data_IF_641788276785
#
_entry.id   IF_641788276785
#
_cell.length_a   1.000
_cell.length_b   1.000
_cell.length_c   1.000
_cell.angle_alpha   90.00
_cell.angle_beta   90.00
_cell.angle_gamma   90.00
#
_symmetry.space_group_name_H-M   'P 1'
#
loop_
_entity.id
_entity.type
_entity.pdbx_description
1 polymer ?
#
# COMPACT_ATOMS: atom_id res chain seq x y z
N UNK A 1 -11.73 -2.26 -41.87
CA UNK A 1 -12.16 -2.57 -40.40
C UNK A 1 -12.92 -3.99 -40.45
N UNK A 2 -12.29 -4.75 -40.17
CA UNK A 2 -13.07 -6.50 -40.87
C UNK A 2 -13.09 -7.29 -38.80
N UNK A 3 -12.18 -7.27 -37.97
CA UNK A 3 -11.73 -7.32 -36.94
C UNK A 3 -13.10 -8.19 -36.16
N UNK A 4 -13.78 -7.17 -36.35
CA UNK A 4 -15.16 -7.58 -35.51
C UNK A 4 -16.36 -7.96 -36.15
N UNK A 5 -16.35 -8.47 -37.43
CA UNK A 5 -17.14 -8.91 -38.45
C UNK A 5 -16.78 -10.98 -38.16
N UNK A 6 -16.02 -11.07 -38.06
CA UNK A 6 -15.30 -12.20 -38.25
C UNK A 6 -15.12 -13.26 -36.85
N UNK A 7 -15.45 -12.03 -35.69
CA UNK A 7 -15.57 -12.65 -34.38
C UNK A 7 -17.15 -12.42 -33.88
N UNK A 8 -18.01 -13.97 -34.26
CA UNK A 8 -18.85 -14.25 -33.47
C UNK A 8 -18.93 -15.01 -32.73
N UNK A 9 -19.48 -14.99 -31.50
CA UNK A 9 -19.59 -15.49 -30.10
C UNK A 9 -20.30 -17.07 -30.39
N UNK A 10 -21.52 -16.86 -31.35
CA UNK A 10 -22.54 -18.00 -31.12
C UNK A 10 -22.08 -18.86 -32.43
N UNK A 11 -20.99 -18.34 -33.37
CA UNK A 11 -20.12 -19.36 -34.07
C UNK A 11 -19.22 -19.96 -33.42
N UNK A 12 -18.24 -19.28 -32.40
CA UNK A 12 -17.21 -19.69 -31.78
C UNK A 12 -17.83 -21.07 -30.82
N UNK A 13 -19.00 -20.68 -30.23
CA UNK A 13 -19.72 -21.82 -29.49
C UNK A 13 -20.61 -23.02 -29.86
N UNK A 14 -21.05 -22.69 -31.18
CA UNK A 14 -21.63 -24.06 -32.39
C UNK A 14 -19.76 -24.38 -32.83
N UNK A 15 -18.75 -24.34 -33.05
CA UNK A 15 -17.56 -24.90 -33.42
C UNK A 15 -17.10 -25.73 -31.96
N UNK A 16 -17.04 -24.72 -31.01
CA UNK A 16 -16.63 -25.49 -29.60
C UNK A 16 -17.20 -27.16 -29.46
N UNK A 17 -18.86 -26.79 -30.05
CA UNK A 17 -19.58 -27.69 -29.47
C UNK A 17 -19.54 -29.08 -30.22
N UNK A 18 -18.78 -28.72 -32.10
CA UNK A 18 -18.58 -29.52 -32.76
C UNK A 18 -17.84 -30.78 -32.02
N UNK A 19 -16.63 -29.54 -32.03
CA UNK A 19 -15.15 -30.14 -31.47
C UNK A 19 -15.35 -31.00 -30.52
N UNK A 20 -16.07 -30.48 -29.22
CA UNK A 20 -16.59 -31.38 -28.31
C UNK A 20 -17.19 -32.67 -28.27
N UNK A 21 -18.34 -32.85 -29.79
CA UNK A 21 -18.77 -34.12 -29.60
C UNK A 21 -18.07 -34.22 -30.84
N UNK A 22 -17.05 -34.36 -31.21
CA UNK A 22 -15.53 -35.29 -32.31
C UNK A 22 -15.14 -35.92 -32.11
N UNK A 23 -14.99 -37.23 -32.76
CA UNK A 23 -14.02 -38.32 -32.30
C UNK A 23 -12.41 -38.75 -32.46
N UNK A 24 -12.01 -37.51 -31.87
CA UNK A 24 -10.33 -37.18 -32.18
C UNK A 24 -9.55 -38.06 -30.90
N UNK A 25 -9.39 -39.04 -31.60
CA UNK A 25 -8.17 -39.98 -30.71
C UNK A 25 -7.43 -39.46 -29.68
N UNK A 26 -7.29 -38.02 -29.93
CA UNK A 26 -5.80 -37.55 -29.28
C UNK A 26 -6.68 -36.25 -28.23
N UNK A 27 -7.37 -36.10 -28.61
CA UNK A 27 -8.12 -34.40 -27.78
C UNK A 27 -8.16 -34.94 -26.59
N UNK A 28 -8.42 -36.10 -25.62
CA UNK A 28 -8.41 -36.93 -24.23
C UNK A 28 -7.15 -37.02 -23.61
N UNK A 29 -6.04 -36.82 -24.85
CA UNK A 29 -4.38 -36.66 -24.40
C UNK A 29 -4.40 -35.50 -23.58
N UNK A 30 -4.14 -34.23 -24.91
CA UNK A 30 -3.99 -33.05 -24.84
C UNK A 30 -4.83 -32.45 -23.74
N UNK A 31 -6.00 -32.52 -23.70
CA UNK A 31 -6.80 -32.18 -22.32
C UNK A 31 -6.32 -32.56 -21.11
N UNK A 32 -5.82 -33.70 -20.86
CA UNK A 32 -5.15 -34.57 -19.60
C UNK A 32 -3.70 -33.90 -19.58
N UNK A 33 -2.94 -33.87 -20.56
CA UNK A 33 -1.37 -33.08 -20.55
C UNK A 33 -1.76 -31.60 -20.10
N UNK A 34 -2.36 -31.23 -20.77
CA UNK A 34 -2.92 -29.68 -20.45
C UNK A 34 -3.38 -29.27 -18.74
N UNK A 35 -3.85 -29.98 -18.12
CA UNK A 35 -4.37 -30.04 -17.31
C UNK A 35 -3.07 -30.07 -16.21
N UNK A 36 -2.75 -31.39 -16.41
CA UNK A 36 -1.77 -31.94 -16.00
C UNK A 36 -0.79 -30.77 -15.58
N UNK A 37 -0.33 -29.95 -16.28
CA UNK A 37 0.73 -28.86 -16.45
C UNK A 37 -0.02 -27.71 -15.69
N UNK A 38 -1.07 -27.11 -15.84
CA UNK A 38 -1.60 -26.47 -14.67
C UNK A 38 -1.67 -26.56 -13.44
N UNK A 39 -2.17 -28.04 -12.89
CA UNK A 39 -2.19 -28.62 -11.42
C UNK A 39 -0.87 -28.80 -11.23
N UNK A 40 -0.21 -29.21 -12.25
CA UNK A 40 1.68 -29.13 -11.51
C UNK A 40 1.85 -27.83 -10.59
N UNK A 41 1.68 -26.70 -12.20
CA UNK A 41 1.99 -25.00 -11.35
C UNK A 41 1.35 -24.94 -9.95
N UNK A 42 0.10 -24.64 -10.22
CA UNK A 42 -0.63 -25.09 -8.74
C UNK A 42 -0.95 -25.36 -7.74
N UNK A 43 -0.46 -26.88 -8.13
CA UNK A 43 0.42 -27.75 -6.48
C UNK A 43 1.37 -26.74 -6.21
N UNK A 44 2.53 -26.96 -6.85
CA UNK A 44 3.44 -26.19 -6.25
C UNK A 44 3.23 -25.38 -5.57
N UNK A 45 2.51 -24.15 -6.43
CA UNK A 45 2.41 -22.77 -5.36
C UNK A 45 1.72 -22.83 -3.86
N UNK A 46 0.48 -24.22 -4.37
CA UNK A 46 -0.03 -24.33 -2.89
C UNK A 46 0.67 -24.89 -1.86
N UNK A 47 1.88 -25.61 -2.10
CA UNK A 47 2.41 -26.30 -0.85
C UNK A 47 3.74 -25.14 -0.57
N UNK A 48 4.04 -24.09 -1.40
CA UNK A 48 4.62 -23.54 -0.65
C UNK A 48 4.81 -22.20 -0.18
N UNK A 49 3.28 -21.98 -0.29
CA UNK A 49 2.63 -20.42 0.05
C UNK A 49 1.71 -20.63 1.27
N UNK A 50 2.74 -21.30 2.44
CA UNK A 50 3.03 -21.14 3.33
C UNK A 50 0.73 -20.29 3.87
N UNK A 51 0.37 -21.75 3.99
CA UNK A 51 -1.02 -21.27 4.54
C UNK A 51 -1.48 -21.45 5.80
N UNK A 52 -0.09 -20.69 6.86
CA UNK A 52 -0.19 -19.82 7.93
C UNK A 52 -1.46 -18.98 7.72
N UNK A 53 -2.78 -19.47 7.60
CA UNK A 53 -3.81 -18.54 7.41
C UNK A 53 -4.35 -18.34 9.02
N UNK A 54 -3.67 -17.86 9.91
CA UNK A 54 -3.90 -17.29 10.97
C UNK A 54 -2.89 -15.37 11.29
N UNK A 55 -3.62 -14.86 10.50
CA UNK A 55 -2.69 -13.93 11.06
C UNK A 55 -3.35 -13.05 12.35
N UNK A 56 -1.76 -13.49 13.02
CA UNK A 56 -1.73 -13.46 14.46
C UNK A 56 -1.80 -11.64 14.40
N UNK A 57 -3.16 -11.27 15.59
CA UNK A 57 -2.68 -9.89 15.66
C UNK A 57 -1.83 -9.97 16.64
N UNK A 58 -1.06 -8.51 16.44
CA UNK A 58 0.00 -8.05 16.57
C UNK A 58 -0.16 -8.13 18.15
N UNK A 59 0.83 -8.04 19.15
CA UNK A 59 0.78 -8.13 20.53
C UNK A 59 0.92 -6.76 20.90
N UNK A 60 -0.54 -5.68 21.00
CA UNK A 60 -0.38 -4.63 21.28
C UNK A 60 0.10 -4.27 22.38
N UNK A 61 1.25 -3.59 23.00
CA UNK A 61 1.77 -3.52 24.67
C UNK A 61 1.96 -1.85 24.58
N UNK A 62 0.63 -1.38 25.07
CA UNK A 62 0.55 -0.07 25.86
C UNK A 62 1.66 0.27 26.34
N UNK A 63 2.20 1.28 26.20
CA UNK A 63 2.78 2.35 27.45
C UNK A 63 2.29 3.47 27.45
N UNK A 64 1.81 3.44 28.66
CA UNK A 64 1.26 4.80 29.14
C UNK A 64 2.53 5.42 29.98
N UNK A 65 2.97 6.47 29.17
CA UNK A 65 3.62 7.76 30.05
C UNK A 65 2.87 8.13 31.34
N UNK A 66 1.79 8.31 31.64
CA UNK A 66 0.88 8.77 32.04
C UNK A 66 0.15 8.28 33.90
N UNK A 67 -0.03 8.95 34.36
CA UNK A 67 -0.35 7.92 35.73
C UNK A 67 -1.72 7.40 35.64
N UNK A 68 -2.38 6.52 36.05
CA UNK A 68 -3.81 5.88 36.08
C UNK A 68 -4.52 6.71 37.24
N UNK A 69 -5.21 7.14 37.34
CA UNK A 69 -5.94 7.96 38.02
C UNK A 69 -5.79 9.44 38.06
N UNK A 70 -4.77 9.72 37.83
CA UNK A 70 -4.92 11.52 37.80
C UNK A 70 -6.93 12.07 37.39
N UNK A 71 -6.93 12.88 38.43
CA UNK A 71 -7.95 14.14 38.33
C UNK A 71 -8.08 14.75 36.91
N UNK A 72 -9.00 15.67 36.89
CA UNK A 72 -9.13 16.43 35.91
C UNK A 72 -8.62 17.84 35.97
N UNK A 73 -8.69 18.06 37.48
CA UNK A 73 -7.74 19.44 37.61
C UNK A 73 -6.00 19.14 37.48
N UNK A 74 -5.64 17.86 37.73
CA UNK A 74 -4.11 17.70 37.82
C UNK A 74 -4.07 17.70 36.54
N UNK A 75 -4.93 17.07 34.98
CA UNK A 75 -4.89 17.15 33.63
C UNK A 75 -4.81 18.22 33.23
N UNK A 76 -5.69 19.35 33.60
CA UNK A 76 -5.80 20.52 33.25
C UNK A 76 -4.26 21.52 33.36
N UNK A 77 -3.90 21.30 34.71
CA UNK A 77 -2.32 22.27 35.17
C UNK A 77 -1.55 21.38 34.30
N UNK A 78 -1.28 20.54 33.60
CA UNK A 78 -0.43 19.58 32.91
C UNK A 78 -0.45 20.10 31.75
N UNK A 79 -1.66 20.54 30.68
CA UNK A 79 -1.94 20.80 30.15
C UNK A 79 -1.50 21.77 29.63
N UNK A 80 -1.74 22.79 30.33
CA UNK A 80 -1.70 24.36 30.66
C UNK A 80 0.10 24.74 30.62
N UNK A 81 0.90 23.72 31.67
CA UNK A 81 1.86 24.04 31.58
C UNK A 81 2.86 23.57 30.15
N UNK A 82 2.51 22.30 29.65
CA UNK A 82 2.94 21.83 28.47
C UNK A 82 2.18 23.16 27.52
N UNK A 83 1.39 23.45 27.19
CA UNK A 83 1.41 24.25 25.93
C UNK A 83 2.35 25.41 26.53
N UNK A 84 2.49 25.86 27.39
CA UNK A 84 3.72 27.31 27.63
C UNK A 84 4.84 26.70 26.91
N UNK A 85 5.03 25.76 27.18
CA UNK A 85 6.59 25.17 26.77
C UNK A 85 6.36 24.85 25.57
N UNK A 86 5.30 24.32 24.66
CA UNK A 86 5.39 24.42 23.44
C UNK A 86 5.83 26.03 22.78
N UNK A 87 4.36 26.77 23.47
CA UNK A 87 4.77 28.11 22.72
C UNK A 87 5.88 28.89 22.97
N UNK A 88 6.84 28.52 23.89
CA UNK A 88 7.99 28.95 24.04
C UNK A 88 9.20 28.26 23.02
N UNK A 89 8.86 26.97 22.68
CA UNK A 89 9.37 26.21 21.65
C UNK A 89 9.18 26.43 20.62
N UNK A 90 7.81 26.63 20.26
CA UNK A 90 7.67 27.55 18.84
C UNK A 90 8.29 28.95 18.68
N UNK A 91 8.16 29.58 19.58
CA UNK A 91 8.97 31.18 19.16
C UNK A 91 9.81 31.13 18.88
N UNK A 92 11.09 30.13 19.99
CA UNK A 92 12.52 29.92 19.31
C UNK A 92 12.85 29.72 18.28
N UNK A 93 12.04 28.26 17.72
CA UNK A 93 11.94 27.74 16.22
C UNK A 93 11.48 28.54 14.95
N UNK A 94 10.65 29.91 15.70
CA UNK A 94 10.37 30.62 14.40
C UNK A 94 11.60 31.90 14.55
N UNK A 95 11.57 32.11 15.44
CA UNK A 95 13.38 32.99 15.81
C UNK A 95 14.26 32.36 14.56
N UNK A 96 14.56 30.97 14.88
CA UNK A 96 15.71 30.57 14.45
C UNK A 96 15.46 30.43 12.59
N UNK A 97 14.50 30.40 12.15
CA UNK A 97 13.83 29.89 11.12
C UNK A 97 13.83 31.42 10.17
N UNK A 98 13.25 32.94 10.71
CA UNK A 98 14.17 34.24 10.56
C UNK A 98 15.18 34.58 10.42
N UNK A 99 16.27 34.07 11.61
CA UNK A 99 17.67 34.57 11.28
C UNK A 99 18.22 33.75 9.99
N UNK A 100 17.76 32.01 10.03
CA UNK A 100 18.12 31.38 8.24
C UNK A 100 17.87 31.97 7.23
N UNK A 101 16.42 32.27 6.63
CA UNK A 101 15.82 33.34 6.12
C UNK A 101 16.83 34.12 5.71
N UNK A 102 17.50 35.26 6.85
CA UNK A 102 17.97 36.41 6.64
C UNK A 102 19.19 36.44 6.36
N UNK A 103 19.71 34.66 6.57
CA UNK A 103 21.45 34.62 6.32
C UNK A 103 21.15 34.52 4.59
N UNK A 104 20.39 33.71 4.31
CA UNK A 104 20.20 33.12 3.36
C UNK A 104 20.05 34.34 2.10
N UNK A 105 19.10 35.45 2.52
CA UNK A 105 19.12 36.64 1.62
C UNK A 105 20.60 37.17 1.62
N UNK A 106 20.90 37.53 2.62
CA UNK A 106 22.14 37.83 2.55
C UNK A 106 23.15 37.10 1.59
N UNK A 107 23.44 35.94 1.74
CA UNK A 107 24.38 35.13 0.93
C UNK A 107 24.05 35.35 -0.90
N UNK A 108 22.66 34.96 -0.72
CA UNK A 108 22.00 35.72 -1.99
C UNK A 108 22.09 37.02 -3.07
N UNK A 109 22.02 38.21 -2.12
CA UNK A 109 22.40 38.83 -2.64
C UNK A 109 24.14 39.60 -2.75
N UNK A 110 24.84 38.77 -1.80
CA UNK A 110 26.41 38.90 -1.89
C UNK A 110 26.88 37.83 -3.37
N UNK A 111 25.87 36.97 -3.80
CA UNK A 111 26.25 36.36 -4.96
C UNK A 111 25.49 36.66 -6.13
N UNK A 112 25.14 37.67 -6.19
CA UNK A 112 24.26 38.56 -7.09
C UNK A 112 22.63 37.76 -7.51
N UNK A 113 22.37 37.05 -6.88
CA UNK A 113 21.01 36.49 -7.02
C UNK A 113 20.00 37.30 -6.89
N UNK A 114 18.50 37.34 -7.33
CA UNK A 114 17.54 37.88 -6.98
C UNK A 114 16.74 37.61 -6.07
N UNK A 115 16.09 38.34 -4.97
CA UNK A 115 16.02 37.84 -3.24
C UNK A 115 14.52 38.26 -3.27
N UNK A 116 13.74 38.76 -4.17
CA UNK A 116 12.09 39.31 -4.01
C UNK A 116 11.41 38.52 -4.53
#
# INVERSE_FOLDING_TARGET
>A
MGFFRDISPVRAASDLKAYWFDQQEHKWRFLALSAACTIAIFGAFISESGFEVQWKRPEITWVTSLEPGRSDEQIRQEIEANQLLKEKREAERLKREEERKAQYRRLAEQLGMDTE
#
